data_IF_049003039515
#
_entry.id   IF_049003039515
#
_cell.length_a   1.000
_cell.length_b   1.000
_cell.length_c   1.000
_cell.angle_alpha   90.00
_cell.angle_beta   90.00
_cell.angle_gamma   90.00
#
_symmetry.space_group_name_H-M   'P 1'
#
loop_
_entity.id
_entity.type
_entity.pdbx_description
1 polymer ?
#
# COMPACT_ATOMS: atom_id res chain seq x y z
N UNK A 1 -14.63 9.49 -5.44
CA UNK A 1 -14.53 10.91 -5.27
C UNK A 1 -12.80 11.07 -5.05
N UNK A 2 -12.27 9.93 -3.88
CA UNK A 2 -10.77 10.28 -3.66
C UNK A 2 -9.63 10.04 -5.34
N UNK A 3 -10.46 9.04 -5.66
CA UNK A 3 -9.42 9.37 -6.72
C UNK A 3 -9.56 10.22 -7.78
N UNK A 4 -10.32 10.94 -8.11
CA UNK A 4 -10.55 11.97 -9.12
C UNK A 4 -10.05 13.33 -8.42
N UNK A 5 -9.90 13.30 -6.84
CA UNK A 5 -9.03 14.54 -6.60
C UNK A 5 -7.89 14.08 -6.25
N UNK A 6 -6.99 12.93 -7.04
CA UNK A 6 -5.40 12.57 -6.73
C UNK A 6 -4.80 12.28 -8.06
N UNK A 7 -6.08 12.10 -9.19
CA UNK A 7 -5.43 11.60 -10.50
C UNK A 7 -5.75 12.97 -11.35
N UNK A 8 -5.17 13.45 -11.91
CA UNK A 8 -5.66 14.58 -12.68
C UNK A 8 -6.03 14.05 -14.23
N UNK A 9 -5.92 12.89 -14.65
CA UNK A 9 -6.41 11.67 -15.76
C UNK A 9 -7.96 11.45 -15.31
N UNK A 10 -8.41 11.65 -14.41
CA UNK A 10 -9.43 10.77 -13.67
C UNK A 10 -10.24 11.69 -14.41
N UNK A 11 -11.50 11.52 -15.41
CA UNK A 11 -12.53 12.12 -16.31
C UNK A 11 -13.55 11.76 -15.43
N UNK A 12 -14.17 11.00 -15.26
CA UNK A 12 -15.25 10.25 -14.71
C UNK A 12 -15.76 8.96 -14.02
N UNK A 13 -16.19 9.01 -12.65
CA UNK A 13 -16.31 7.72 -12.02
C UNK A 13 -16.73 6.67 -12.56
N UNK A 14 -17.47 6.75 -13.46
CA UNK A 14 -17.73 5.63 -14.28
C UNK A 14 -16.34 4.74 -14.93
N UNK A 15 -15.56 6.31 -15.56
CA UNK A 15 -14.29 5.65 -16.45
C UNK A 15 -13.13 4.86 -15.19
N UNK A 16 -13.47 5.60 -14.08
CA UNK A 16 -12.53 4.99 -12.94
C UNK A 16 -12.68 3.88 -12.36
N UNK A 17 -13.91 3.24 -12.06
CA UNK A 17 -14.42 2.15 -11.94
C UNK A 17 -14.35 0.62 -13.19
N UNK A 18 -14.37 1.51 -14.33
CA UNK A 18 -14.20 0.18 -15.45
C UNK A 18 -12.68 0.55 -15.79
N UNK A 19 -12.11 0.98 -16.06
CA UNK A 19 -10.43 1.10 -16.52
C UNK A 19 -9.32 1.09 -15.48
N UNK A 20 -9.84 1.58 -14.23
CA UNK A 20 -8.41 1.01 -12.83
C UNK A 20 -8.15 0.07 -12.20
N UNK A 21 -7.07 -0.44 -12.77
CA UNK A 21 -6.64 -2.02 -11.96
C UNK A 21 -6.47 -1.64 -10.83
N UNK A 22 -6.27 -0.86 -9.83
CA UNK A 22 -6.36 -0.62 -8.27
C UNK A 22 -7.51 -0.70 -7.78
N UNK A 23 -8.80 -0.20 -8.21
CA UNK A 23 -10.20 -0.10 -7.85
C UNK A 23 -10.21 -1.76 -7.73
N UNK A 24 -10.27 -2.20 -9.37
CA UNK A 24 -10.70 -3.59 -9.12
C UNK A 24 -9.73 -4.46 -8.10
N UNK A 25 -8.50 -4.44 -8.16
CA UNK A 25 -8.10 -5.28 -7.15
C UNK A 25 -8.33 -5.20 -6.16
N UNK A 26 -8.30 -3.81 -5.39
CA UNK A 26 -9.13 -3.60 -3.98
C UNK A 26 -10.47 -4.35 -3.86
N UNK A 27 -11.06 -4.18 -5.07
CA UNK A 27 -12.65 -4.66 -4.97
C UNK A 27 -12.62 -6.25 -4.27
N UNK A 28 -11.75 -6.84 -5.73
CA UNK A 28 -11.86 -8.28 -4.89
C UNK A 28 -10.81 -8.77 -3.63
N UNK A 29 -9.90 -7.76 -3.08
CA UNK A 29 -8.92 -7.89 -2.09
C UNK A 29 -9.82 -7.82 -0.71
N UNK A 30 -11.18 -7.05 -0.88
CA UNK A 30 -12.08 -7.09 0.09
C UNK A 30 -13.14 -8.33 0.10
N UNK A 31 -13.73 -8.80 -0.93
CA UNK A 31 -13.99 -10.36 -0.88
C UNK A 31 -13.16 -11.28 -1.02
N UNK A 32 -11.93 -11.47 -1.01
CA UNK A 32 -10.83 -12.17 -0.41
C UNK A 32 -10.52 -12.18 0.76
N UNK A 33 -10.57 -11.22 1.47
CA UNK A 33 -10.71 -11.16 2.89
C UNK A 33 -11.30 -11.47 3.91
N UNK A 34 -12.87 -11.23 3.29
CA UNK A 34 -14.06 -11.95 3.93
C UNK A 34 -14.08 -12.96 4.26
N UNK A 35 -13.48 -13.82 2.72
CA UNK A 35 -13.73 -15.62 2.64
C UNK A 35 -12.31 -16.01 3.84
N UNK A 36 -11.50 -15.26 3.80
CA UNK A 36 -10.02 -15.51 4.66
C UNK A 36 -10.72 -15.32 5.56
N UNK A 37 -10.99 -14.64 6.67
CA UNK A 37 -11.30 -14.24 7.61
C UNK A 37 -12.56 -15.37 8.57
N UNK A 38 -13.57 -16.02 7.24
CA UNK A 38 -14.32 -16.97 7.53
C UNK A 38 -13.70 -18.67 7.73
N UNK A 39 -12.24 -18.37 7.30
CA UNK A 39 -12.04 -19.91 7.22
C UNK A 39 -11.78 -20.44 6.19
N UNK A 40 -12.60 -20.15 5.08
CA UNK A 40 -12.38 -20.44 3.84
C UNK A 40 -10.85 -19.80 2.89
N UNK A 41 -9.50 -20.34 3.18
CA UNK A 41 -8.60 -20.04 2.51
C UNK A 41 -8.18 -19.93 1.20
N UNK A 42 -8.61 -21.20 0.96
CA UNK A 42 -8.06 -22.21 -0.26
C UNK A 42 -9.16 -20.87 -1.88
N UNK A 43 -10.19 -20.59 -1.22
CA UNK A 43 -11.08 -19.70 -1.73
C UNK A 43 -10.86 -18.36 -2.03
N UNK A 44 -10.48 -17.58 -0.55
CA UNK A 44 -9.78 -16.43 -0.66
C UNK A 44 -8.72 -16.73 -1.57
N UNK A 45 -7.38 -17.23 -1.97
CA UNK A 45 -6.52 -17.73 -2.17
C UNK A 45 -6.56 -17.56 -3.83
N UNK A 46 -7.78 -18.27 -4.50
CA UNK A 46 -8.32 -18.44 -5.48
C UNK A 46 -8.71 -17.09 -5.82
N UNK A 47 -10.05 -16.08 -5.45
CA UNK A 47 -9.99 -15.26 -5.31
C UNK A 47 -8.79 -13.80 -6.07
N UNK A 48 -8.07 -14.03 -4.65
CA UNK A 48 -6.66 -13.00 -4.93
C UNK A 48 -6.03 -13.51 -6.01
N UNK A 49 -5.89 -14.60 -6.74
CA UNK A 49 -4.59 -15.15 -8.10
C UNK A 49 -5.59 -14.59 -8.69
N UNK A 50 -7.40 -14.76 -9.03
CA UNK A 50 -8.17 -14.48 -9.86
C UNK A 50 -8.14 -12.81 -10.09
N UNK A 51 -7.79 -12.15 -9.07
CA UNK A 51 -7.72 -10.82 -9.36
C UNK A 51 -6.25 -10.03 -9.59
N UNK A 52 -4.77 -10.85 -9.47
CA UNK A 52 -4.20 -10.79 -9.92
C UNK A 52 -3.40 -10.66 -11.35
N UNK A 53 -4.38 -12.08 -11.97
CA UNK A 53 -4.26 -12.33 -13.38
C UNK A 53 -5.03 -11.45 -14.08
N UNK A 54 -6.07 -10.94 -13.64
CA UNK A 54 -6.83 -9.62 -14.45
C UNK A 54 -6.19 -8.05 -14.70
N UNK A 55 -5.85 -7.96 -13.06
CA UNK A 55 -5.32 -6.55 -12.64
C UNK A 55 -3.51 -6.36 -12.70
N UNK A 56 -2.85 -7.62 -12.82
CA UNK A 56 -0.98 -7.50 -12.46
C UNK A 56 -0.79 -6.83 -11.03
N UNK A 57 -1.83 -6.74 -9.63
CA UNK A 57 -1.99 -6.58 -8.17
C UNK A 57 -1.65 -7.74 -7.51
N UNK A 58 -1.14 -8.35 -6.93
CA UNK A 58 -1.09 -9.14 -5.87
C UNK A 58 -1.11 -8.83 -4.43
N UNK A 59 -2.65 -8.60 -3.95
CA UNK A 59 -2.90 -8.64 -2.95
C UNK A 59 -3.21 -9.86 -1.95
N UNK A 60 -2.46 -10.04 -0.60
CA UNK A 60 -2.78 -11.63 -0.12
C UNK A 60 -3.84 -10.93 0.46
N UNK A 61 -4.71 -11.98 0.85
CA UNK A 61 -6.24 -12.07 1.46
C UNK A 61 -6.18 -11.58 2.56
N UNK A 62 -5.21 -12.15 3.62
CA UNK A 62 -4.48 -11.54 5.01
C UNK A 62 -4.39 -10.34 5.27
N UNK A 63 -4.29 -9.19 4.45
CA UNK A 63 -3.60 -8.11 4.57
C UNK A 63 -4.77 -6.98 4.78
N UNK A 64 -4.24 -6.06 6.16
CA UNK A 64 -5.54 -5.68 6.49
C UNK A 64 -5.11 -3.92 5.26
N UNK A 65 -6.55 -3.37 4.87
CA UNK A 65 -6.01 -2.38 4.15
C UNK A 65 -7.34 -1.24 4.53
N UNK A 66 -7.14 0.10 4.98
CA UNK A 66 -7.74 0.98 5.34
C UNK A 66 -8.97 1.27 4.27
N UNK A 67 -9.03 2.87 4.56
CA UNK A 67 -9.88 3.08 3.43
C UNK A 67 -9.55 3.98 2.40
N UNK A 68 -9.87 4.30 0.71
CA UNK A 68 -9.29 5.13 0.44
C UNK A 68 -7.91 4.68 -0.37
N UNK A 69 -7.42 3.55 0.04
CA UNK A 69 -6.05 3.25 -0.84
C UNK A 69 -6.06 3.79 -2.70
N UNK A 70 -5.03 4.32 -2.65
CA UNK A 70 -5.45 4.40 -4.23
C UNK A 70 -3.79 4.00 -4.79
N UNK A 71 -3.85 2.67 -6.16
CA UNK A 71 -2.94 1.73 -6.61
C UNK A 71 -2.92 2.35 -8.11
N UNK A 72 -2.29 3.57 -8.22
CA UNK A 72 -2.30 3.86 -9.65
C UNK A 72 -1.13 3.27 -10.54
N UNK A 73 -1.37 2.92 -11.75
CA UNK A 73 -1.02 2.35 -13.00
C UNK A 73 -1.23 0.56 -12.36
N UNK A 74 -0.72 0.19 -11.24
CA UNK A 74 -0.67 -0.90 -10.35
C UNK A 74 -0.12 -2.15 -10.81
N UNK A 75 0.32 -2.17 -11.86
CA UNK A 75 1.62 -3.62 -12.50
C UNK A 75 2.69 -3.85 -11.31
N UNK A 76 2.43 -4.92 -11.13
CA UNK A 76 4.01 -5.37 -10.33
C UNK A 76 3.51 -5.07 -8.90
N UNK A 77 2.54 -4.32 -8.45
CA UNK A 77 2.33 -4.26 -7.24
C UNK A 77 2.38 -5.70 -6.77
N UNK A 78 3.09 -5.81 -4.77
CA UNK A 78 2.66 -7.09 -4.02
C UNK A 78 2.71 -6.48 -2.93
N UNK A 79 1.68 -6.94 -2.28
CA UNK A 79 0.84 -6.67 -0.67
C UNK A 79 0.94 -7.72 0.44
N UNK A 80 2.00 -8.10 1.16
CA UNK A 80 2.11 -9.14 1.70
C UNK A 80 1.28 -9.67 2.47
N UNK A 81 1.18 -10.58 2.99
CA UNK A 81 0.22 -11.47 3.90
C UNK A 81 -0.33 -10.36 5.47
N UNK A 82 0.64 -10.14 5.97
CA UNK A 82 0.58 -9.37 7.64
C UNK A 82 1.30 -8.17 7.37
N UNK A 83 0.90 -7.29 6.10
CA UNK A 83 0.73 -5.66 5.54
C UNK A 83 -0.67 -5.31 6.32
N UNK A 84 -0.41 -4.40 6.83
CA UNK A 84 -0.97 -3.53 7.07
C UNK A 84 -1.47 -2.21 6.72
N UNK A 85 -2.17 -1.67 6.30
CA UNK A 85 -2.16 -0.37 5.68
C UNK A 85 -3.30 0.77 5.84
N UNK A 86 -2.84 1.86 6.54
CA UNK A 86 -3.88 3.30 6.89
C UNK A 86 -4.55 3.60 5.33
N UNK A 87 -5.25 4.57 5.98
CA UNK A 87 -6.68 5.49 5.34
C UNK A 87 -5.18 6.09 4.29
N UNK A 88 -6.35 6.60 3.13
CA UNK A 88 -5.84 7.68 1.86
C UNK A 88 -4.36 7.19 1.73
N UNK A 89 -3.95 5.85 1.79
CA UNK A 89 -2.62 5.64 1.04
C UNK A 89 -2.54 5.72 -0.45
N UNK A 90 -1.57 6.18 -1.02
CA UNK A 90 -1.10 6.43 -2.28
C UNK A 90 0.09 5.07 -2.93
N UNK A 91 0.01 4.15 -3.62
CA UNK A 91 0.94 3.48 -4.43
C UNK A 91 1.10 3.21 -5.64
N UNK A 92 2.36 3.62 -6.26
CA UNK A 92 2.17 3.41 -7.04
C UNK A 92 2.90 2.00 -8.14
N UNK A 93 3.02 1.72 -8.98
CA UNK A 93 2.97 0.46 -9.72
C UNK A 93 4.53 0.11 -9.55
N UNK A 94 4.97 -1.57 -9.61
CA UNK A 94 5.94 -2.68 -9.34
C UNK A 94 6.62 -2.04 -7.59
N UNK A 95 5.40 -1.66 -6.20
CA UNK A 95 6.12 -1.62 -5.20
C UNK A 95 5.73 -2.77 -4.56
N UNK A 96 6.13 -3.30 -3.86
CA UNK A 96 6.69 -4.36 -2.89
C UNK A 96 6.31 -4.08 -1.63
N UNK A 97 5.19 -4.57 -0.21
CA UNK A 97 5.19 -4.73 0.73
C UNK A 97 5.80 -6.35 1.08
N UNK A 98 6.74 -6.44 1.12
CA UNK A 98 7.62 -7.70 1.44
C UNK A 98 7.94 -8.09 2.72
N UNK A 99 7.94 -9.27 2.87
CA UNK A 99 8.45 -9.90 4.50
C UNK A 99 9.61 -9.73 4.21
N UNK A 100 10.32 -10.04 5.82
CA UNK A 100 11.39 -10.45 5.95
C UNK A 100 12.04 -11.74 5.11
N UNK A 101 13.41 -12.14 4.67
CA UNK A 101 14.28 -12.99 4.01
C UNK A 101 13.72 -14.61 4.11
N UNK A 102 12.56 -15.43 3.59
CA UNK A 102 12.23 -15.98 4.06
C UNK A 102 13.23 -17.42 4.02
N UNK A 103 14.04 -17.28 4.33
CA UNK A 103 15.47 -18.41 4.27
C UNK A 103 15.59 -19.22 5.41
N UNK A 104 14.95 -19.06 6.84
CA UNK A 104 15.16 -19.22 8.21
C UNK A 104 14.30 -19.60 8.95
N UNK A 105 13.50 -20.97 9.35
CA UNK A 105 12.55 -20.75 10.22
C UNK A 105 11.37 -20.44 9.88
N UNK A 106 10.70 -21.12 8.35
CA UNK A 106 8.91 -20.73 7.97
C UNK A 106 8.37 -21.41 8.83
N UNK A 107 8.89 -22.21 9.52
CA UNK A 107 7.71 -22.67 10.62
C UNK A 107 7.41 -21.16 12.25
N UNK A 108 8.20 -20.76 12.58
CA UNK A 108 8.46 -19.60 13.41
C UNK A 108 7.64 -18.43 12.75
N UNK A 109 7.83 -18.19 11.04
CA UNK A 109 7.55 -16.80 10.54
C UNK A 109 5.60 -16.88 10.20
N UNK A 110 5.04 -18.49 10.42
CA UNK A 110 4.04 -18.35 10.22
C UNK A 110 2.84 -17.77 10.80
N UNK A 111 3.33 -17.13 11.74
CA UNK A 111 2.51 -16.26 12.72
C UNK A 111 2.81 -14.89 13.64
N UNK A 112 4.07 -15.02 12.98
CA UNK A 112 4.63 -13.73 13.26
C UNK A 112 4.41 -12.31 11.98
N UNK A 113 3.98 -10.94 12.50
CA UNK A 113 3.96 -10.08 11.75
C UNK A 113 5.54 -9.73 11.20
N UNK A 114 5.48 -10.24 10.11
CA UNK A 114 6.56 -10.25 8.32
C UNK A 114 7.13 -9.45 7.40
N UNK A 115 5.55 -8.46 7.51
CA UNK A 115 5.67 -7.55 6.18
C UNK A 115 5.08 -5.51 6.97
N UNK A 116 5.26 -4.52 6.41
CA UNK A 116 5.51 -3.54 6.97
C UNK A 116 3.87 -3.03 7.45
N UNK A 117 3.93 -1.88 8.45
CA UNK A 117 2.73 -1.48 8.12
C UNK A 117 3.03 0.19 7.56
N UNK A 118 2.22 0.57 7.05
CA UNK A 118 1.61 1.79 6.10
C UNK A 118 0.90 2.55 7.15
N UNK A 119 1.16 3.56 7.53
CA UNK A 119 0.47 4.83 8.36
C UNK A 119 -0.31 5.24 7.28
N UNK A 120 -0.98 6.44 7.93
CA UNK A 120 -1.97 6.99 6.87
C UNK A 120 -1.50 8.21 5.96
N UNK A 121 -2.17 8.30 5.28
CA UNK A 121 -1.42 9.42 4.40
C UNK A 121 -0.46 9.55 3.23
N UNK A 122 0.42 8.56 3.37
CA UNK A 122 1.71 7.60 2.93
C UNK A 122 1.56 7.75 1.49
N UNK A 123 2.63 8.26 0.87
CA UNK A 123 2.75 7.83 -0.57
C UNK A 123 4.26 7.22 -1.26
N UNK A 124 3.91 6.49 -1.75
CA UNK A 124 4.51 5.36 -1.91
C UNK A 124 5.04 5.55 -3.12
N UNK A 125 6.20 5.68 -4.16
CA UNK A 125 6.58 5.80 -5.35
C UNK A 125 6.99 4.61 -5.80
N UNK A 126 7.07 4.61 -7.23
CA UNK A 126 7.18 3.33 -8.03
C UNK A 126 8.36 2.66 -8.11
N UNK A 127 8.26 0.80 -7.93
CA UNK A 127 9.74 0.34 -7.82
C UNK A 127 9.90 0.43 -6.37
N UNK A 128 9.56 0.91 -5.48
CA UNK A 128 9.90 1.18 -3.93
C UNK A 128 9.94 -0.30 -3.31
N UNK A 129 10.78 -0.91 -2.56
CA UNK A 129 10.66 -2.07 -1.67
C UNK A 129 10.88 -1.65 -0.24
N UNK A 130 9.59 -2.41 0.30
CA UNK A 130 9.93 -1.81 1.64
C UNK A 130 9.19 -3.26 2.19
N UNK A 131 10.70 -3.74 2.71
CA UNK A 131 10.69 -5.00 3.50
C UNK A 131 11.12 -5.12 4.53
N UNK A 132 10.32 -6.43 5.59
CA UNK A 132 10.15 -6.54 6.75
C UNK A 132 8.92 -6.05 7.96
N UNK A 133 8.63 -6.02 8.52
CA UNK A 133 8.48 -5.50 9.50
C UNK A 133 8.37 -4.01 10.26
N UNK A 134 8.62 -3.36 9.09
CA UNK A 134 8.79 -2.50 9.32
C UNK A 134 7.83 -1.04 9.51
N UNK A 135 7.46 0.23 10.14
CA UNK A 135 6.67 0.77 10.77
C UNK A 135 6.74 1.83 9.57
N UNK A 136 6.38 2.68 8.57
CA UNK A 136 6.52 3.95 8.06
C UNK A 136 5.29 4.83 8.45
N UNK A 137 6.01 5.86 9.57
CA UNK A 137 4.90 6.90 9.88
C UNK A 137 4.15 7.91 8.99
N UNK A 138 2.93 8.15 9.60
CA UNK A 138 1.72 8.78 8.60
C UNK A 138 2.68 10.10 7.62
N UNK A 139 1.88 10.21 6.79
CA UNK A 139 2.37 11.33 6.11
C UNK A 139 3.54 11.55 5.41
N UNK A 140 4.72 10.07 5.36
CA UNK A 140 5.66 9.71 5.01
C UNK A 140 5.53 9.51 3.21
N UNK A 141 7.14 9.79 2.86
CA UNK A 141 6.78 9.86 1.58
C UNK A 141 8.22 8.80 1.09
N UNK A 142 7.82 7.65 0.17
CA UNK A 142 8.84 6.93 -0.08
C UNK A 142 9.07 7.21 -1.62
N UNK A 143 10.58 8.03 -2.10
CA UNK A 143 10.82 7.58 -3.58
C UNK A 143 10.53 6.55 -4.31
N UNK A 144 10.54 6.91 -5.85
CA UNK A 144 10.77 5.76 -6.65
C UNK A 144 12.00 4.96 -6.22
N UNK A 145 11.71 3.76 -6.28
CA UNK A 145 12.70 3.02 -6.17
C UNK A 145 13.50 2.72 -5.24
N UNK A 146 13.54 3.53 -3.89
CA UNK A 146 13.89 3.17 -2.63
C UNK A 146 13.74 1.69 -2.40
N UNK A 147 14.26 1.48 -1.23
CA UNK A 147 14.45 0.08 -0.33
C UNK A 147 14.25 0.47 0.79
N UNK A 148 13.38 0.30 1.41
CA UNK A 148 13.08 0.40 3.28
C UNK A 148 13.43 -0.37 3.62
N UNK A 149 14.03 -0.54 4.74
CA UNK A 149 14.26 -1.61 5.51
C UNK A 149 14.65 -1.09 7.06
N UNK A 150 14.18 -0.08 7.62
CA UNK A 150 14.14 0.39 8.69
C UNK A 150 13.01 1.00 8.82
N UNK A 151 12.19 1.80 10.47
CA UNK A 151 10.83 2.00 10.48
C UNK A 151 11.77 4.05 9.74
N UNK A 152 10.14 4.52 9.29
CA UNK A 152 10.29 5.69 8.86
C UNK A 152 9.59 6.64 9.76
N UNK A 153 9.94 7.90 10.21
CA UNK A 153 9.54 8.68 10.72
C UNK A 153 8.49 9.36 10.16
N UNK A 154 7.75 9.87 10.61
CA UNK A 154 5.95 10.62 10.04
C UNK A 154 6.75 12.06 9.66
N UNK A 155 5.89 12.16 8.60
CA UNK A 155 5.91 12.99 7.39
C UNK A 155 7.88 13.34 6.64
N UNK A 156 8.72 11.95 7.26
CA UNK A 156 9.75 11.91 6.31
C UNK A 156 9.65 11.28 5.03
N UNK A 157 10.89 11.95 4.44
CA UNK A 157 10.62 11.73 2.74
C UNK A 157 12.00 10.76 2.44
N UNK A 158 12.24 9.26 2.04
CA UNK A 158 12.97 8.44 2.13
C UNK A 158 13.46 8.09 0.17
N UNK A 159 14.65 8.22 0.55
CA UNK A 159 15.33 8.33 -0.84
C UNK A 159 16.18 7.11 -0.99
N UNK A 160 16.51 6.34 -2.02
CA UNK A 160 17.95 5.30 -2.28
C UNK A 160 17.72 3.86 -1.60
N UNK A 161 18.71 3.24 -1.76
CA UNK A 161 18.73 2.05 -1.52
C UNK A 161 20.56 1.63 -0.92
N UNK A 162 20.46 1.69 0.77
CA UNK A 162 19.00 1.35 1.56
C UNK A 162 18.59 2.65 1.63
N UNK A 163 17.50 3.15 1.95
CA UNK A 163 16.25 4.58 1.68
C UNK A 163 17.12 4.85 2.94
N UNK A 164 17.36 6.39 2.96
CA UNK A 164 17.99 7.49 3.63
C UNK A 164 17.15 8.77 3.49
N UNK A 165 16.23 9.42 4.85
CA UNK A 165 15.52 10.45 5.32
C UNK A 165 16.63 11.53 4.28
N UNK A 166 15.60 12.00 3.71
CA UNK A 166 16.15 13.91 3.15
C UNK A 166 15.95 14.76 3.87
N UNK A 167 16.46 16.17 4.46
CA UNK A 167 16.01 17.49 5.07
C UNK A 167 15.36 18.21 3.86
N UNK A 168 13.66 18.27 4.06
CA UNK A 168 13.42 19.32 3.27
C UNK A 168 13.09 20.69 3.87
N UNK A 169 13.94 22.05 2.79
CA UNK A 169 13.57 23.32 3.67
C UNK A 169 12.12 23.87 3.46
N UNK A 170 11.31 22.82 3.35
CA UNK A 170 9.96 23.18 3.09
C UNK A 170 9.10 21.81 3.85
N UNK A 171 9.33 21.91 5.29
CA UNK A 171 8.91 20.89 6.44
C UNK A 171 7.48 21.64 6.62
N UNK A 172 6.31 21.04 6.39
CA UNK A 172 4.93 21.23 6.57
C UNK A 172 3.90 21.75 5.22
N UNK A 173 3.86 21.72 4.05
CA UNK A 173 3.28 22.02 3.14
C UNK A 173 3.10 20.74 2.11
N UNK A 174 3.32 19.52 2.38
CA UNK A 174 3.07 18.40 1.63
C UNK A 174 2.38 17.98 2.25
N UNK A 175 1.08 17.28 0.86
CA UNK A 175 0.03 16.98 1.29
C UNK A 175 -0.53 16.20 0.05
N UNK A 176 -0.82 14.99 0.50
CA UNK A 176 -1.22 13.89 -0.71
C UNK A 176 -2.73 14.66 -1.72
N UNK A 177 -2.15 14.47 -2.54
CA UNK A 177 -3.22 14.72 -3.80
C UNK A 177 -5.20 14.53 -3.16
N UNK A 178 -5.92 15.22 -2.42
CA UNK A 178 -7.24 15.09 -2.30
C UNK A 178 -7.53 14.62 -1.21
N UNK A 179 -6.83 15.02 -0.11
CA UNK A 179 -6.74 15.12 1.60
C UNK A 179 -7.36 16.24 2.02
N UNK A 180 -8.36 16.33 2.09
CA UNK A 180 -8.99 18.05 2.67
C UNK A 180 -8.37 18.19 4.00
N UNK A 181 -8.59 19.70 3.83
CA UNK A 181 -7.68 20.16 5.29
C UNK A 181 -8.46 19.83 6.13
N UNK A 182 -9.84 19.39 6.75
CA UNK A 182 -10.50 18.96 7.53
C UNK A 182 -10.17 18.20 8.78
N UNK A 183 -8.86 17.36 8.84
CA UNK A 183 -8.45 16.44 9.86
C UNK A 183 -7.85 17.15 10.33
N UNK A 184 -7.23 18.24 10.75
CA UNK A 184 -6.77 18.95 11.62
C UNK A 184 -6.71 19.22 12.80
N UNK A 185 -8.55 19.28 13.18
CA UNK A 185 -8.81 19.66 14.30
C UNK A 185 -9.61 18.61 15.46
N UNK A 186 -9.19 17.42 15.11
CA UNK A 186 -9.32 16.73 15.80
C UNK A 186 -8.07 15.78 16.96
N UNK A 187 -6.90 16.52 17.63
CA UNK A 187 -6.08 16.09 18.46
C UNK A 187 -5.96 17.20 19.65
#
# INVERSE_FOLDING_TARGET
NSIKARDPAAKSILSIILTYPGVKAVFFHRVANFFHIAGFDLIARIISQTSRFFTGIEIHPGAKIGKNLFIDHGMGVVIGETSEIGDNVTIYHAVTLGGSSPSVDTEKQRHEKRHPTIGHDVVIGSGAQIIGPVTVGKCARIAANAVVVKDVPESATMIGIPAKAVKLENKGKFRPYGVDDKVKDEQ
#
